data_IF_277328952852
#
_entry.id   IF_277328952852
#
_cell.length_a   1.000
_cell.length_b   1.000
_cell.length_c   1.000
_cell.angle_alpha   90.00
_cell.angle_beta   90.00
_cell.angle_gamma   90.00
#
_symmetry.space_group_name_H-M   'P 1'
#
loop_
_entity.id
_entity.type
_entity.pdbx_description
1 polymer ?
#
# COMPACT_ATOMS: atom_id res chain seq x y z
N UNK A 1 -38.10 -11.54 4.82
CA UNK A 1 -37.47 -10.85 4.12
C UNK A 1 -36.66 -10.31 5.45
N UNK A 2 -35.25 -11.17 4.39
CA UNK A 2 -33.96 -11.04 5.21
C UNK A 2 -32.57 -10.14 4.58
N UNK A 3 -32.31 -8.66 4.75
CA UNK A 3 -31.69 -7.94 4.20
C UNK A 3 -30.52 -7.46 4.50
N UNK A 4 -29.95 -8.79 3.87
CA UNK A 4 -28.17 -8.61 3.90
C UNK A 4 -27.79 -7.92 3.35
N UNK A 5 -27.20 -7.04 4.39
CA UNK A 5 -26.27 -5.72 3.69
C UNK A 5 -24.95 -6.68 3.52
N UNK A 6 -24.66 -7.04 1.96
CA UNK A 6 -23.26 -7.16 1.33
C UNK A 6 -22.49 -6.18 1.27
N UNK A 7 -22.14 -5.30 2.20
CA UNK A 7 -20.94 -4.56 2.27
C UNK A 7 -19.84 -4.85 1.54
N UNK A 8 -20.09 -4.37 0.18
CA UNK A 8 -19.15 -4.66 -0.94
C UNK A 8 -17.71 -3.70 -0.67
N UNK A 9 -17.24 -4.27 0.49
CA UNK A 9 -16.22 -3.66 0.71
C UNK A 9 -14.94 -3.81 -0.43
N UNK A 10 -14.85 -2.92 -1.03
CA UNK A 10 -13.79 -3.30 -2.72
C UNK A 10 -12.71 -3.91 -1.93
N UNK A 11 -12.37 -5.33 -2.81
CA UNK A 11 -11.49 -6.07 -2.97
C UNK A 11 -10.22 -5.39 -3.41
N UNK A 12 -9.55 -4.31 -2.18
CA UNK A 12 -8.40 -3.90 -2.33
C UNK A 12 -7.37 -4.69 -2.55
N UNK A 13 -7.22 -4.87 -4.34
CA UNK A 13 -5.95 -5.93 -4.39
C UNK A 13 -4.64 -5.32 -3.56
N UNK A 14 -4.07 -6.17 -2.58
CA UNK A 14 -2.94 -6.53 -2.05
C UNK A 14 -2.01 -6.75 -3.55
N UNK A 15 -0.63 -6.31 -4.14
CA UNK A 15 0.14 -7.04 -4.67
C UNK A 15 1.32 -7.06 -3.91
N UNK A 16 2.32 -7.73 -4.75
CA UNK A 16 3.82 -7.97 -4.59
C UNK A 16 4.69 -7.59 -5.88
N UNK A 17 5.27 -6.62 -5.70
CA UNK A 17 6.20 -6.26 -6.32
C UNK A 17 7.83 -7.27 -5.48
N UNK A 18 7.72 -7.97 -6.60
CA UNK A 18 9.09 -8.67 -6.62
C UNK A 18 9.97 -8.04 -7.23
N UNK A 19 11.40 -7.70 -6.77
CA UNK A 19 12.22 -7.39 -8.08
C UNK A 19 13.52 -8.25 -7.67
N UNK A 20 14.01 -8.41 -8.85
CA UNK A 20 15.51 -9.33 -9.09
C UNK A 20 16.84 -8.66 -9.09
N UNK A 21 17.83 -8.74 -8.85
CA UNK A 21 19.24 -8.49 -8.95
C UNK A 21 19.37 -8.02 -10.62
N UNK A 22 18.99 -8.64 -11.32
CA UNK A 22 18.61 -8.04 -12.98
C UNK A 22 18.15 -7.25 -13.16
N UNK A 23 17.19 -6.31 -12.57
CA UNK A 23 16.66 -5.59 -12.74
C UNK A 23 14.84 -6.25 -13.35
N UNK A 24 14.80 -7.36 -13.63
CA UNK A 24 12.99 -8.08 -13.77
C UNK A 24 12.14 -7.59 -12.82
N UNK A 25 11.01 -6.99 -12.81
CA UNK A 25 10.06 -6.81 -11.62
C UNK A 25 8.87 -8.29 -11.81
N UNK A 26 8.70 -8.64 -11.21
CA UNK A 26 7.80 -9.89 -11.23
C UNK A 26 6.33 -9.43 -10.13
N UNK A 27 5.43 -9.07 -10.39
CA UNK A 27 4.02 -8.44 -9.81
C UNK A 27 2.94 -9.83 -9.06
N UNK A 28 2.96 -9.78 -8.34
CA UNK A 28 1.84 -11.37 -7.76
C UNK A 28 1.19 -10.32 -7.06
N UNK A 29 -0.18 -11.18 -7.51
CA UNK A 29 -1.82 -10.87 -6.53
C UNK A 29 -1.57 -11.85 -5.46
N UNK A 30 -1.49 -11.16 -4.03
CA UNK A 30 -1.89 -11.75 -2.96
C UNK A 30 -3.39 -12.55 -2.50
N UNK A 31 -3.52 -13.08 -2.14
CA UNK A 31 -4.46 -14.14 -2.01
C UNK A 31 -4.95 -13.56 -0.56
N UNK A 32 -5.78 -12.99 0.20
CA UNK A 32 -6.35 -13.09 1.51
C UNK A 32 -6.93 -14.37 2.27
N UNK A 33 -6.31 -14.99 3.46
CA UNK A 33 -6.51 -15.84 4.21
C UNK A 33 -8.07 -15.71 4.69
N UNK A 34 -8.28 -17.02 4.31
CA UNK A 34 -9.43 -16.99 5.18
C UNK A 34 -9.72 -17.28 6.66
N UNK A 35 -10.20 -16.48 7.69
CA UNK A 35 -9.88 -16.53 9.08
C UNK A 35 -10.66 -18.34 9.59
N UNK A 36 -9.37 -18.87 10.50
CA UNK A 36 -9.76 -19.85 10.77
C UNK A 36 -10.98 -19.40 12.04
N UNK A 37 -11.70 -20.28 12.15
CA UNK A 37 -12.82 -20.23 13.10
C UNK A 37 -12.31 -20.85 14.60
N UNK A 38 -11.29 -20.00 15.23
CA UNK A 38 -10.99 -20.37 16.71
C UNK A 38 -10.69 -18.99 17.41
N UNK A 39 -12.03 -19.00 18.08
CA UNK A 39 -11.98 -17.71 19.51
C UNK A 39 -10.95 -16.86 19.44
N UNK A 40 -10.84 -15.48 18.86
CA UNK A 40 -10.17 -14.64 19.19
C UNK A 40 -10.67 -13.57 18.52
N UNK A 41 -11.67 -12.28 18.95
CA UNK A 41 -11.76 -11.30 18.10
C UNK A 41 -10.77 -10.09 18.13
N UNK A 42 -9.87 -10.91 16.59
CA UNK A 42 -9.23 -10.41 15.97
C UNK A 42 -9.23 -9.76 14.54
N UNK A 43 -10.22 -8.64 14.22
CA UNK A 43 -10.50 -8.36 12.57
C UNK A 43 -9.12 -7.93 11.98
N UNK A 44 -8.06 -9.24 11.83
CA UNK A 44 -7.18 -8.86 11.09
C UNK A 44 -6.92 -9.80 9.89
N UNK A 45 -7.44 -9.33 9.06
CA UNK A 45 -7.06 -9.63 7.12
C UNK A 45 -5.00 -10.04 7.02
N UNK A 46 -4.98 -11.22 6.42
CA UNK A 46 -4.32 -11.66 6.54
C UNK A 46 -3.74 -12.19 4.64
N UNK A 47 -2.95 -11.62 4.01
CA UNK A 47 -2.49 -11.89 2.43
C UNK A 47 -1.14 -12.50 2.84
N UNK A 48 -1.24 -13.51 1.62
CA UNK A 48 -0.06 -14.47 1.44
C UNK A 48 0.16 -14.45 0.09
N UNK A 49 1.58 -14.44 -0.22
CA UNK A 49 2.11 -14.98 -1.84
C UNK A 49 2.82 -15.85 -1.72
N UNK A 50 3.42 -16.52 -2.86
CA UNK A 50 4.36 -17.61 -2.96
C UNK A 50 5.69 -17.50 -3.44
N UNK A 51 6.29 -17.36 -3.57
CA UNK A 51 7.44 -17.23 -4.61
C UNK A 51 8.57 -18.33 -5.21
N UNK A 52 8.66 -18.86 -6.37
CA UNK A 52 9.78 -19.25 -6.50
C UNK A 52 10.76 -19.00 -7.10
N UNK A 53 11.88 -18.83 -6.35
CA UNK A 53 13.07 -18.14 -6.67
C UNK A 53 14.40 -19.14 -6.78
N UNK A 54 15.72 -18.46 -7.77
CA UNK A 54 16.68 -19.56 -7.77
C UNK A 54 17.93 -19.41 -6.65
N UNK A 55 18.51 -20.48 -6.94
CA UNK A 55 19.73 -20.28 -5.78
C UNK A 55 20.58 -19.30 -6.20
N UNK A 56 20.93 -18.49 -4.91
CA UNK A 56 21.72 -17.63 -5.07
C UNK A 56 20.94 -16.19 -5.33
N UNK A 57 20.06 -16.03 -5.80
CA UNK A 57 19.09 -15.03 -6.53
C UNK A 57 18.89 -13.96 -4.95
N UNK A 58 19.02 -12.57 -5.72
CA UNK A 58 19.00 -11.62 -4.75
C UNK A 58 17.54 -11.05 -4.52
N UNK A 59 16.23 -10.89 -4.06
CA UNK A 59 15.38 -10.08 -4.21
C UNK A 59 14.61 -9.62 -3.42
N UNK A 60 14.62 -8.45 -4.47
CA UNK A 60 13.54 -7.08 -3.36
C UNK A 60 12.22 -7.39 -3.29
N UNK A 61 11.32 -7.38 -2.13
CA UNK A 61 9.92 -7.80 -2.07
C UNK A 61 9.13 -6.39 -0.92
N UNK A 62 8.47 -5.96 -2.51
CA UNK A 62 7.77 -4.45 -1.79
C UNK A 62 6.20 -4.59 -2.17
N UNK A 63 5.60 -4.82 -1.06
CA UNK A 63 4.08 -4.72 -0.88
C UNK A 63 3.46 -3.46 -2.01
N UNK A 64 1.93 -3.73 -2.23
CA UNK A 64 1.59 -2.47 -2.77
C UNK A 64 0.26 -2.86 -2.73
N UNK A 65 -0.67 -1.45 -2.74
CA UNK A 65 -1.91 -1.41 -2.41
C UNK A 65 -2.86 0.11 -2.94
N UNK A 66 -3.59 0.07 -2.80
CA UNK A 66 -4.16 1.54 -3.38
C UNK A 66 -4.97 1.98 -2.11
N UNK A 67 -4.88 1.38 -1.19
CA UNK A 67 -5.46 2.09 0.54
C UNK A 67 -4.26 1.90 1.43
N UNK A 68 -3.61 0.87 1.44
CA UNK A 68 -2.58 0.34 2.31
C UNK A 68 -0.90 1.17 2.39
N UNK A 69 -0.94 1.66 3.38
CA UNK A 69 0.95 1.40 3.68
C UNK A 69 1.26 0.57 4.01
N UNK A 70 2.66 -0.41 3.89
CA UNK A 70 3.35 -1.49 4.54
C UNK A 70 4.34 -0.75 5.63
N UNK A 71 4.59 -1.56 6.45
CA UNK A 71 5.68 -1.35 7.10
C UNK A 71 6.40 -2.73 7.43
N UNK A 72 7.93 -3.14 7.03
CA UNK A 72 8.52 -2.22 6.23
C UNK A 72 8.17 -1.92 5.09
N UNK A 73 8.83 -1.08 4.29
CA UNK A 73 8.10 -0.74 3.06
C UNK A 73 8.40 -1.56 1.44
N UNK A 74 9.88 -2.27 2.35
CA UNK A 74 10.59 -3.29 1.29
C UNK A 74 11.01 -4.00 2.62
N UNK A 75 11.65 -5.68 1.64
CA UNK A 75 12.29 -6.40 2.71
C UNK A 75 13.02 -6.62 1.12
N UNK A 76 14.74 -7.11 1.69
CA UNK A 76 15.47 -7.31 0.75
C UNK A 76 15.92 -9.18 1.17
N UNK A 77 16.22 -9.88 0.42
CA UNK A 77 16.79 -11.07 0.95
C UNK A 77 17.55 -12.57 -0.06
N UNK A 78 18.24 -12.69 0.12
CA UNK A 78 19.50 -13.34 -1.00
C UNK A 78 18.91 -15.12 -0.75
N UNK A 79 18.20 -15.58 -1.86
CA UNK A 79 17.76 -16.90 -1.46
C UNK A 79 18.69 -18.14 -1.69
N UNK A 80 18.65 -18.85 -1.08
CA UNK A 80 19.47 -20.47 -0.83
C UNK A 80 19.05 -21.48 -1.23
N UNK A 81 19.13 -22.38 -1.70
CA UNK A 81 19.19 -23.64 -2.38
C UNK A 81 18.79 -24.67 -0.88
N UNK A 82 17.48 -24.86 -1.01
CA UNK A 82 17.48 -26.22 0.26
C UNK A 82 16.72 -25.22 1.44
N UNK A 83 16.85 -23.79 1.45
CA UNK A 83 16.15 -23.21 2.26
C UNK A 83 14.60 -22.41 1.96
N UNK A 84 13.67 -23.55 2.16
CA UNK A 84 12.19 -23.16 1.83
C UNK A 84 11.93 -22.42 3.22
N UNK A 85 12.06 -21.07 3.62
CA UNK A 85 11.29 -20.61 4.42
C UNK A 85 9.94 -20.65 4.80
N UNK A 86 9.60 -21.36 5.30
CA UNK A 86 7.92 -21.17 5.64
C UNK A 86 7.11 -19.56 5.23
N UNK A 87 8.03 -18.80 6.37
CA UNK A 87 7.92 -17.53 5.97
C UNK A 87 8.71 -16.44 5.90
N UNK A 88 9.02 -15.87 5.15
CA UNK A 88 10.34 -14.90 5.37
C UNK A 88 10.80 -13.70 5.64
N UNK A 89 9.48 -13.01 5.32
CA UNK A 89 9.39 -11.75 5.44
C UNK A 89 7.32 -11.38 6.23
N UNK A 90 7.18 -10.60 6.91
CA UNK A 90 5.65 -9.94 7.33
C UNK A 90 5.74 -8.87 7.14
N UNK A 91 4.73 -8.36 6.65
CA UNK A 91 4.26 -6.67 5.97
C UNK A 91 3.47 -6.14 6.77
N UNK A 92 3.12 -5.40 7.79
CA UNK A 92 2.05 -4.65 8.51
C UNK A 92 1.37 -3.88 7.73
N UNK A 93 0.41 -4.32 7.36
CA UNK A 93 -0.70 -2.80 6.68
C UNK A 93 -0.93 -2.22 7.61
N UNK A 94 -1.30 -1.01 7.01
CA UNK A 94 -1.29 0.64 7.76
C UNK A 94 -3.05 0.83 6.60
N UNK A 95 -4.21 0.92 7.07
CA UNK A 95 -5.06 1.50 6.63
C UNK A 95 -4.60 2.88 6.15
N UNK A 96 -3.81 3.54 5.04
CA UNK A 96 -4.11 4.96 4.81
C UNK A 96 -5.29 5.95 4.70
N UNK A 97 -4.68 7.17 4.46
CA UNK A 97 -5.72 8.15 4.79
C UNK A 97 -5.42 8.93 3.38
N UNK A 98 -6.63 9.80 2.34
CA UNK A 98 -6.59 10.92 1.67
C UNK A 98 -6.54 11.91 2.19
N UNK A 99 -5.52 13.11 1.37
CA UNK A 99 -5.49 14.31 1.27
C UNK A 99 -6.31 14.92 0.37
N UNK A 100 -7.79 15.42 0.56
CA UNK A 100 -8.28 15.55 -0.76
C UNK A 100 -9.38 17.22 -0.58
N UNK A 101 -9.35 18.19 -1.11
CA UNK A 101 -9.88 19.46 -1.08
C UNK A 101 -10.28 19.70 -2.38
N UNK A 102 -10.54 21.27 -2.77
CA UNK A 102 -10.81 22.14 -3.82
C UNK A 102 -10.49 23.42 -3.39
N UNK A 103 -9.88 24.29 -4.22
CA UNK A 103 -9.74 25.49 -4.18
C UNK A 103 -10.71 26.51 -5.02
N UNK A 104 -10.93 27.19 -4.50
CA UNK A 104 -12.20 28.41 -4.57
C UNK A 104 -11.53 29.69 -4.81
N UNK A 105 -11.62 30.32 -5.90
CA UNK A 105 -12.40 29.91 -7.15
C UNK A 105 -11.81 28.60 -7.89
N UNK A 106 -13.27 27.49 -8.39
CA UNK A 106 -12.27 26.24 -9.04
C UNK A 106 -11.06 27.13 -10.05
N UNK A 107 -10.16 26.81 -9.70
CA UNK A 107 -9.07 26.85 -10.71
C UNK A 107 -7.96 25.29 -10.92
N UNK A 108 -8.04 24.85 -12.13
CA UNK A 108 -6.75 24.20 -12.66
C UNK A 108 -5.21 24.68 -12.77
N UNK A 109 -4.77 23.27 -12.20
CA UNK A 109 -3.19 23.41 -12.53
C UNK A 109 -2.60 24.09 -11.47
N UNK A 110 -3.09 24.63 -10.74
CA UNK A 110 -2.61 25.27 -9.10
C UNK A 110 -1.91 24.13 -8.07
N UNK A 111 -0.77 24.70 -8.08
CA UNK A 111 0.16 24.00 -7.37
C UNK A 111 -0.17 23.51 -5.71
N UNK A 112 -0.46 22.57 -5.48
CA UNK A 112 -0.87 22.40 -3.81
C UNK A 112 0.44 21.24 -3.13
N UNK A 113 0.99 22.16 -2.18
CA UNK A 113 1.97 21.20 -1.66
C UNK A 113 1.74 20.47 -0.33
N UNK A 114 2.10 19.37 -0.12
CA UNK A 114 1.81 18.66 0.94
C UNK A 114 3.04 18.74 1.63
N UNK A 115 3.39 18.42 3.13
CA UNK A 115 4.56 18.46 3.68
C UNK A 115 4.03 17.85 4.95
N UNK A 116 4.64 16.81 5.24
CA UNK A 116 4.72 15.89 6.65
C UNK A 116 6.21 16.79 7.88
N UNK A 117 5.73 16.87 8.87
CA UNK A 117 6.80 16.86 9.23
C UNK A 117 8.36 16.29 9.87
N UNK A 118 9.13 17.00 8.88
CA UNK A 118 10.55 16.72 8.48
C UNK A 118 11.10 15.67 6.87
N UNK A 119 9.79 15.52 6.41
CA UNK A 119 9.61 15.45 5.28
C UNK A 119 10.05 16.15 3.80
N UNK A 120 10.57 16.13 3.31
CA UNK A 120 10.43 17.08 2.08
C UNK A 120 9.19 16.79 1.48
N UNK A 121 8.39 18.19 1.26
CA UNK A 121 6.77 18.20 0.51
C UNK A 121 7.06 17.95 -1.24
N UNK A 122 5.73 17.31 -1.05
CA UNK A 122 5.44 16.64 -2.49
C UNK A 122 4.59 18.00 -3.01
N UNK A 123 4.75 17.72 -4.52
CA UNK A 123 3.43 19.08 -4.88
C UNK A 123 2.42 18.19 -5.93
N UNK A 124 1.48 18.57 -5.94
CA UNK A 124 0.35 18.35 -6.53
C UNK A 124 -0.32 19.02 -7.71
N UNK A 125 -0.78 18.92 -8.80
CA UNK A 125 -2.06 20.25 -9.42
C UNK A 125 -3.28 19.60 -9.25
N UNK A 126 -4.55 20.93 -8.60
CA UNK A 126 -5.37 20.88 -9.14
C UNK A 126 -6.12 20.46 -10.34
N UNK A 127 -7.14 19.37 -10.47
CA UNK A 127 -8.02 19.14 -11.62
C UNK A 127 -8.59 20.41 -12.36
N UNK A 128 -9.19 20.46 -13.52
CA UNK A 128 -9.82 20.96 -14.67
C UNK A 128 -11.54 21.40 -13.47
N UNK A 129 -11.96 21.11 -12.40
CA UNK A 129 -12.23 21.62 -11.54
C UNK A 129 -12.15 22.18 -10.11
N UNK A 130 -10.85 22.30 -9.91
CA UNK A 130 -9.50 22.79 -9.03
C UNK A 130 -9.56 21.55 -7.85
N UNK A 131 -10.13 20.87 -7.94
CA UNK A 131 -9.95 19.57 -6.73
C UNK A 131 -8.54 19.05 -6.81
N UNK A 132 -8.31 18.60 -5.89
CA UNK A 132 -6.70 17.44 -5.58
C UNK A 132 -7.03 16.13 -4.45
N UNK A 133 -6.35 15.22 -5.34
CA UNK A 133 -6.44 13.86 -4.21
C UNK A 133 -4.69 13.78 -4.31
N UNK A 134 -4.15 13.30 -2.47
CA UNK A 134 -3.44 12.59 -2.65
C UNK A 134 -3.30 11.88 -1.78
N UNK A 135 -2.22 10.62 -1.75
CA UNK A 135 -2.25 9.20 -1.00
C UNK A 135 -2.20 8.04 -1.32
N UNK A 136 -2.24 6.69 -0.77
CA UNK A 136 -2.52 6.94 0.70
C UNK A 136 -1.60 7.26 1.54
N UNK A 137 -1.56 8.20 2.70
CA UNK A 137 -1.08 8.94 3.50
C UNK A 137 -1.21 8.16 4.96
N UNK A 138 0.07 8.91 5.25
CA UNK A 138 0.01 8.21 7.51
C UNK A 138 -1.06 8.55 8.13
N UNK A 139 -1.63 7.72 8.88
CA UNK A 139 -2.84 8.27 9.11
C UNK A 139 -2.37 9.19 10.62
N UNK A 140 -1.46 8.84 11.52
CA UNK A 140 -0.64 9.40 12.35
C UNK A 140 0.16 10.89 12.00
N UNK A 141 0.51 11.24 11.40
CA UNK A 141 1.26 12.15 10.83
C UNK A 141 0.37 13.34 10.49
N UNK A 142 0.75 14.63 11.07
CA UNK A 142 0.18 16.05 10.76
C UNK A 142 0.97 16.13 9.38
N UNK A 143 0.06 16.90 8.92
CA UNK A 143 0.08 17.28 7.38
C UNK A 143 -0.08 18.67 6.86
N UNK A 144 0.90 19.35 6.86
CA UNK A 144 0.96 20.86 6.43
C UNK A 144 0.37 21.25 4.70
N UNK A 145 -0.39 21.97 4.15
CA UNK A 145 -0.73 21.93 3.21
C UNK A 145 -0.95 23.59 2.42
N UNK A 146 -0.61 23.71 1.43
CA UNK A 146 -0.78 25.46 1.08
C UNK A 146 -1.02 24.87 -0.69
N UNK A 147 -1.32 26.40 -1.43
CA UNK A 147 -1.71 26.42 -2.71
C UNK A 147 -0.97 27.88 -3.13
N UNK A 148 -0.28 27.79 -4.36
CA UNK A 148 0.29 28.70 -4.80
C UNK A 148 0.41 28.84 -6.31
#
# INVERSE_FOLDING_TARGET
METSYLVQDADHRVAMEIKTSKGNVVTEYMEMEKPNNTTSKTTTNVYKVTYWAGDGEKLEFAPKSDVLLFEPNTFTATMKAGECAKELVRFKGIVGKFIEGQISPPLPNIDILISSNGSEGISIKTDQTGKYRYGPVHPDFEYKISAS
#
